data_IF_064905933270
#
_entry.id   IF_064905933270
#
_cell.length_a   1.000
_cell.length_b   1.000
_cell.length_c   1.000
_cell.angle_alpha   90.00
_cell.angle_beta   90.00
_cell.angle_gamma   90.00
#
_symmetry.space_group_name_H-M   'P 1'
#
loop_
_entity.id
_entity.type
_entity.pdbx_description
1 polymer ?
#
# COMPACT_ATOMS: atom_id res chain seq x y z
N UNK A 1 -47.06 46.54 -0.87
CA UNK A 1 -47.46 45.98 0.00
C UNK A 1 -47.06 44.52 0.09
N UNK A 2 -46.52 44.70 1.64
CA UNK A 2 -46.21 42.72 1.88
C UNK A 2 -46.67 41.85 2.90
N UNK A 3 -46.43 40.61 3.14
CA UNK A 3 -47.07 39.82 3.70
C UNK A 3 -45.99 39.91 5.48
N UNK A 4 -47.10 40.28 6.18
CA UNK A 4 -46.07 40.60 7.52
C UNK A 4 -46.09 38.90 7.96
N UNK A 5 -44.61 38.44 8.23
CA UNK A 5 -44.15 37.41 8.36
C UNK A 5 -44.13 37.18 9.87
N UNK A 6 -44.49 36.08 10.90
CA UNK A 6 -44.46 35.84 12.20
C UNK A 6 -43.04 35.39 12.67
N UNK A 7 -42.05 35.89 13.74
CA UNK A 7 -40.69 35.59 13.59
C UNK A 7 -40.55 33.85 13.69
N UNK A 8 -42.09 33.05 14.59
CA UNK A 8 -41.72 31.55 14.63
C UNK A 8 -42.46 30.95 14.01
N UNK A 9 -42.91 31.77 12.49
CA UNK A 9 -43.88 30.90 11.46
C UNK A 9 -42.80 29.50 11.05
N UNK A 10 -43.67 28.16 11.16
CA UNK A 10 -43.22 27.52 10.23
C UNK A 10 -43.87 27.78 9.03
N UNK A 11 -43.36 26.22 8.09
CA UNK A 11 -43.60 26.67 6.63
C UNK A 11 -44.95 26.00 6.56
N UNK A 12 -45.50 25.64 7.18
CA UNK A 12 -46.92 25.22 7.23
C UNK A 12 -47.44 26.71 7.19
N UNK A 13 -47.14 27.60 8.23
CA UNK A 13 -47.87 28.69 8.76
C UNK A 13 -47.26 29.68 7.28
N UNK A 14 -46.12 29.72 6.51
CA UNK A 14 -46.02 30.62 5.69
C UNK A 14 -46.57 29.84 4.26
N UNK A 15 -47.38 28.87 4.26
CA UNK A 15 -47.83 28.21 2.96
C UNK A 15 -49.43 28.63 2.70
N UNK A 16 -49.78 28.72 4.34
CA UNK A 16 -51.27 29.39 4.69
C UNK A 16 -51.31 30.67 4.63
N UNK A 17 -50.17 31.44 5.01
CA UNK A 17 -50.22 33.14 4.39
C UNK A 17 -50.07 33.37 3.18
N UNK A 18 -49.11 32.65 2.42
CA UNK A 18 -49.33 32.60 1.22
C UNK A 18 -50.44 32.46 0.24
N UNK A 19 -51.33 31.14 0.62
CA UNK A 19 -52.09 30.81 -0.41
C UNK A 19 -53.22 31.93 -0.04
N UNK A 20 -53.50 31.92 1.51
CA UNK A 20 -54.38 33.28 1.97
C UNK A 20 -54.34 34.53 1.27
N UNK A 21 -53.48 34.69 0.79
CA UNK A 21 -52.96 36.23 -0.06
C UNK A 21 -53.88 36.72 -1.27
N UNK A 22 -54.40 37.37 -0.91
CA UNK A 22 -55.24 38.55 -2.15
C UNK A 22 -54.74 38.73 -3.20
N UNK A 23 -52.95 38.87 -3.04
CA UNK A 23 -52.09 39.09 -4.14
C UNK A 23 -52.24 38.24 -5.09
N UNK A 24 -51.84 36.74 -4.80
CA UNK A 24 -51.73 35.43 -5.44
C UNK A 24 -53.43 35.06 -5.88
N UNK A 25 -54.41 35.20 -6.12
CA UNK A 25 -55.75 35.19 -5.99
C UNK A 25 -55.91 34.49 -6.92
N UNK A 26 -55.60 35.03 -8.18
CA UNK A 26 -56.17 34.48 -9.55
C UNK A 26 -55.08 33.77 -10.15
N UNK A 27 -53.67 33.38 -9.50
CA UNK A 27 -52.67 32.59 -10.20
C UNK A 27 -52.23 31.39 -8.76
N UNK A 28 -53.26 30.87 -7.94
CA UNK A 28 -52.96 29.99 -6.92
C UNK A 28 -52.21 28.67 -7.14
N UNK A 29 -53.09 28.21 -8.57
CA UNK A 29 -52.42 26.91 -8.95
C UNK A 29 -51.38 26.89 -8.89
N UNK A 30 -50.65 27.90 -9.94
CA UNK A 30 -49.36 28.33 -9.95
C UNK A 30 -48.11 28.63 -8.74
N UNK A 31 -48.93 29.47 -7.70
CA UNK A 31 -48.50 29.47 -6.52
C UNK A 31 -48.04 27.99 -5.62
N UNK A 32 -48.99 27.65 -5.40
CA UNK A 32 -49.13 26.17 -4.95
C UNK A 32 -47.85 24.99 -5.68
N UNK A 33 -47.85 25.22 -6.82
CA UNK A 33 -47.07 24.20 -7.65
C UNK A 33 -45.40 25.00 -7.48
N UNK A 34 -45.43 26.40 -7.44
CA UNK A 34 -44.16 26.65 -7.16
C UNK A 34 -43.31 26.62 -5.41
N UNK A 35 -44.47 26.47 -4.72
CA UNK A 35 -44.08 26.50 -3.18
C UNK A 35 -43.69 24.97 -2.93
N UNK A 36 -44.64 24.25 -3.85
CA UNK A 36 -44.00 22.18 -3.43
C UNK A 36 -42.97 22.17 -4.22
N UNK A 37 -42.34 22.88 -5.26
CA UNK A 37 -41.73 22.72 -6.04
C UNK A 37 -40.22 22.88 -4.70
N UNK A 38 -40.41 24.33 -4.74
CA UNK A 38 -39.43 24.74 -3.64
C UNK A 38 -38.82 23.93 -2.15
N UNK A 39 -40.50 23.20 -2.11
CA UNK A 39 -40.20 22.16 -0.71
C UNK A 39 -39.52 20.98 -1.31
N UNK A 40 -39.86 20.21 -2.13
CA UNK A 40 -39.12 19.05 -2.48
C UNK A 40 -37.67 19.40 -2.62
N UNK A 41 -37.27 20.62 -3.45
CA UNK A 41 -35.97 20.99 -4.10
C UNK A 41 -35.55 21.31 -2.32
N UNK A 42 -35.61 21.65 -1.45
CA UNK A 42 -35.27 22.24 -0.13
C UNK A 42 -34.81 20.52 0.35
N UNK A 43 -36.23 19.83 0.10
CA UNK A 43 -36.25 18.10 0.89
C UNK A 43 -34.55 17.31 0.20
N UNK A 44 -34.94 17.25 -0.83
CA UNK A 44 -33.41 16.70 -1.74
C UNK A 44 -32.51 17.44 -1.41
N UNK A 45 -32.10 18.83 -1.45
CA UNK A 45 -30.84 18.82 -0.60
C UNK A 45 -30.39 18.62 0.18
N UNK A 46 -31.20 18.53 1.71
CA UNK A 46 -31.11 17.97 2.80
C UNK A 46 -30.22 16.53 2.62
N UNK A 47 -31.54 16.02 2.03
CA UNK A 47 -31.28 14.49 2.16
C UNK A 47 -30.14 14.07 1.22
N UNK A 48 -29.94 14.77 -0.13
CA UNK A 48 -28.28 14.66 -0.54
C UNK A 48 -26.96 15.21 0.40
N UNK A 49 -27.39 15.98 1.24
CA UNK A 49 -26.14 16.41 2.19
C UNK A 49 -25.94 15.98 3.16
N UNK A 50 -26.99 14.64 3.71
CA UNK A 50 -26.71 13.49 4.98
C UNK A 50 -26.33 12.56 4.05
N UNK A 51 -27.14 12.29 2.97
CA UNK A 51 -25.66 10.88 2.40
C UNK A 51 -24.51 11.18 1.97
N UNK A 52 -24.24 12.32 1.50
CA UNK A 52 -22.96 12.86 0.74
C UNK A 52 -21.98 12.68 2.24
N UNK A 53 -22.36 13.43 3.53
CA UNK A 53 -21.77 13.02 4.85
C UNK A 53 -21.17 11.81 5.43
N UNK A 54 -22.59 10.74 4.96
CA UNK A 54 -22.15 9.44 5.27
C UNK A 54 -21.17 9.02 4.96
N UNK A 55 -22.00 9.14 3.01
CA UNK A 55 -20.39 8.56 2.59
C UNK A 55 -18.97 8.99 2.64
N UNK A 56 -18.54 10.62 3.03
CA UNK A 56 -17.21 10.61 3.19
C UNK A 56 -17.18 10.55 4.47
N UNK A 57 -17.66 10.09 5.57
CA UNK A 57 -17.43 9.32 6.71
C UNK A 57 -16.79 7.71 6.13
N UNK A 58 -17.43 7.20 5.65
CA UNK A 58 -17.51 5.74 5.06
C UNK A 58 -16.15 5.26 4.69
N UNK A 59 -15.96 6.72 3.72
CA UNK A 59 -14.47 6.43 2.57
C UNK A 59 -13.30 7.12 3.74
N UNK A 60 -13.51 7.63 4.68
CA UNK A 60 -12.66 8.09 5.93
C UNK A 60 -12.49 6.99 6.79
N UNK A 61 -13.71 6.20 7.39
CA UNK A 61 -13.13 4.77 7.97
C UNK A 61 -12.33 3.64 7.20
N UNK A 62 -12.61 3.54 5.84
CA UNK A 62 -11.98 2.39 5.14
C UNK A 62 -10.59 3.10 4.85
N UNK A 63 -10.27 4.45 4.30
CA UNK A 63 -8.86 4.65 4.11
C UNK A 63 -8.03 4.63 5.48
N UNK A 64 -8.58 4.71 6.92
CA UNK A 64 -8.29 4.37 8.22
C UNK A 64 -8.06 2.53 8.75
N UNK A 65 -8.96 2.45 8.07
CA UNK A 65 -8.84 0.90 7.82
C UNK A 65 -7.57 0.10 7.22
N UNK A 66 -7.96 0.47 5.72
CA UNK A 66 -6.48 0.21 4.95
C UNK A 66 -5.10 0.86 5.27
N UNK A 67 -5.28 1.56 6.04
CA UNK A 67 -3.67 2.31 6.81
C UNK A 67 -3.37 1.66 7.53
N UNK A 68 -4.02 1.17 8.70
CA UNK A 68 -3.58 0.07 9.75
C UNK A 68 -3.33 -1.31 9.58
N UNK A 69 -3.90 -2.19 7.96
CA UNK A 69 -3.42 -3.04 7.58
C UNK A 69 -2.20 -3.36 7.04
N UNK A 70 -2.19 -2.06 6.36
CA UNK A 70 -0.75 -1.74 5.22
C UNK A 70 0.49 -1.90 6.81
N UNK A 71 0.10 -0.89 7.59
CA UNK A 71 1.37 -1.04 8.89
C UNK A 71 1.24 -2.13 9.58
N UNK A 72 0.44 -3.45 9.69
CA UNK A 72 0.50 -4.06 10.10
C UNK A 72 1.02 -5.18 9.52
N UNK A 73 0.83 -4.95 8.07
CA UNK A 73 1.75 -5.83 6.91
C UNK A 73 3.01 -5.65 7.04
N UNK A 74 3.70 -4.34 7.16
CA UNK A 74 4.84 -4.06 7.11
C UNK A 74 5.37 -4.48 8.23
N UNK A 75 4.42 -4.33 9.49
CA UNK A 75 5.45 -5.13 10.85
C UNK A 75 5.57 -6.80 10.67
N UNK A 76 4.48 -7.13 10.27
CA UNK A 76 5.35 -8.46 9.94
C UNK A 76 6.20 -9.16 9.04
N UNK A 77 6.30 -8.23 7.92
CA UNK A 77 7.35 -8.35 7.42
C UNK A 77 8.65 -8.22 8.03
N UNK A 78 8.74 -6.71 8.66
CA UNK A 78 9.94 -6.65 9.56
C UNK A 78 10.28 -7.49 10.55
N UNK A 79 9.06 -8.35 11.27
CA UNK A 79 9.50 -9.53 12.32
C UNK A 79 10.26 -10.81 11.56
N UNK A 80 9.58 -10.82 10.35
CA UNK A 80 9.98 -12.43 9.49
C UNK A 80 11.36 -12.19 8.81
N UNK A 81 11.78 -10.70 8.77
CA UNK A 81 13.14 -10.15 8.52
C UNK A 81 14.18 -10.56 9.57
N UNK A 82 13.49 -10.65 10.86
CA UNK A 82 14.59 -10.33 11.95
C UNK A 82 14.71 -12.29 12.54
N UNK A 83 13.67 -12.56 12.87
CA UNK A 83 13.33 -14.10 12.86
C UNK A 83 14.43 -15.02 12.22
N UNK A 84 14.22 -14.95 10.87
CA UNK A 84 15.70 -15.52 10.40
C UNK A 84 16.93 -14.97 10.24
N UNK A 85 17.13 -13.76 10.62
CA UNK A 85 18.49 -13.19 10.98
C UNK A 85 18.82 -13.99 11.94
N UNK A 86 18.00 -13.93 13.19
CA UNK A 86 18.43 -14.58 14.49
C UNK A 86 18.51 -16.34 14.36
N UNK A 87 17.95 -16.94 13.39
CA UNK A 87 18.03 -18.41 12.60
C UNK A 87 19.38 -18.15 12.30
N UNK A 88 19.76 -17.94 11.11
CA UNK A 88 21.09 -17.50 10.71
C UNK A 88 22.19 -17.50 11.85
N UNK A 89 21.93 -16.64 12.57
CA UNK A 89 22.90 -16.38 13.92
C UNK A 89 23.02 -16.97 14.66
N UNK A 90 22.08 -17.87 15.21
CA UNK A 90 22.15 -19.44 16.11
C UNK A 90 22.67 -20.33 14.62
N UNK A 91 22.53 -20.68 14.05
CA UNK A 91 22.62 -22.05 13.35
C UNK A 91 24.12 -21.10 12.69
N UNK A 92 25.21 -20.41 12.67
CA UNK A 92 26.19 -19.96 12.29
C UNK A 92 26.83 -20.45 14.17
N UNK A 93 26.55 -20.00 14.65
CA UNK A 93 27.12 -19.75 16.36
C UNK A 93 27.17 -21.82 16.71
N UNK A 94 26.59 -22.37 16.35
CA UNK A 94 26.33 -23.62 16.47
C UNK A 94 27.20 -24.49 15.45
N UNK A 95 27.06 -23.68 14.26
CA UNK A 95 28.44 -24.39 13.38
C UNK A 95 29.50 -24.35 14.16
N UNK A 96 29.87 -22.86 14.49
CA UNK A 96 31.32 -22.55 15.28
C UNK A 96 31.35 -23.45 16.23
N UNK A 97 30.65 -23.57 17.12
CA UNK A 97 30.81 -24.44 18.33
C UNK A 97 30.91 -25.75 18.49
N UNK A 98 30.40 -26.78 17.01
CA UNK A 98 30.70 -27.88 16.84
C UNK A 98 31.82 -28.41 16.10
N UNK A 99 31.83 -27.00 15.23
CA UNK A 99 33.85 -27.29 14.60
C UNK A 99 35.15 -27.09 16.01
N UNK A 100 34.85 -26.74 17.33
CA UNK A 100 35.38 -26.74 17.93
C UNK A 100 35.61 -28.37 18.96
N UNK A 101 34.27 -28.80 18.62
CA UNK A 101 34.60 -30.24 18.95
C UNK A 101 35.28 -31.08 18.02
N UNK A 102 35.28 -30.77 16.68
CA UNK A 102 36.00 -32.16 15.90
C UNK A 102 37.80 -31.38 15.37
N UNK A 103 38.12 -30.73 15.95
CA UNK A 103 39.62 -30.23 15.31
C UNK A 103 40.55 -31.68 16.33
N UNK A 104 40.56 -32.85 15.61
CA UNK A 104 42.11 -33.21 15.00
C UNK A 104 41.68 -33.70 13.71
N UNK A 105 42.01 -33.16 13.17
CA UNK A 105 42.79 -32.87 11.78
C UNK A 105 43.56 -31.55 10.83
N UNK A 106 44.74 -32.42 11.05
CA UNK A 106 45.98 -31.05 10.66
C UNK A 106 45.67 -30.48 9.64
N UNK A 107 45.80 -29.04 10.04
CA UNK A 107 45.17 -27.25 9.17
C UNK A 107 46.74 -27.41 8.63
N UNK A 108 47.87 -27.83 8.02
CA UNK A 108 48.68 -27.44 6.96
C UNK A 108 48.37 -27.89 5.67
N UNK A 109 47.09 -28.93 5.29
CA UNK A 109 46.85 -29.25 3.87
C UNK A 109 45.75 -28.29 3.10
N UNK A 110 44.95 -28.07 3.86
CA UNK A 110 43.98 -27.14 3.24
C UNK A 110 44.04 -25.60 3.03
N UNK A 111 45.20 -24.86 3.82
CA UNK A 111 45.73 -23.64 3.33
C UNK A 111 46.51 -23.87 2.16
N UNK A 112 47.27 -24.61 2.04
CA UNK A 112 48.21 -25.13 0.71
C UNK A 112 47.21 -24.44 -0.43
N UNK A 113 46.23 -25.96 -0.50
CA UNK A 113 45.34 -26.03 -1.74
C UNK A 113 44.18 -24.58 -1.87
N UNK A 114 44.18 -23.86 -0.92
CA UNK A 114 43.87 -22.34 -0.88
C UNK A 114 44.09 -21.36 -1.98
N UNK A 115 45.74 -21.36 -0.92
CA UNK A 115 46.39 -20.77 -1.80
C UNK A 115 47.07 -20.90 -3.16
N UNK A 116 47.05 -22.25 -3.44
CA UNK A 116 47.49 -22.64 -5.25
C UNK A 116 46.32 -22.30 -5.75
N UNK A 117 45.14 -22.32 -5.50
CA UNK A 117 43.80 -22.13 -6.20
C UNK A 117 43.28 -20.84 -6.56
N UNK A 118 43.84 -19.96 -5.37
CA UNK A 118 43.75 -18.75 -5.73
C UNK A 118 44.78 -18.13 -6.47
N UNK A 119 45.95 -18.45 -6.28
CA UNK A 119 47.10 -18.29 -7.35
C UNK A 119 46.52 -18.57 -8.96
N UNK A 120 46.23 -19.41 -8.80
CA UNK A 120 45.53 -19.91 -10.45
C UNK A 120 44.64 -19.40 -11.01
N UNK A 121 43.59 -19.12 -9.87
CA UNK A 121 42.17 -18.15 -10.70
C UNK A 121 43.03 -16.71 -10.64
N UNK A 122 43.82 -16.01 -9.90
CA UNK A 122 44.18 -14.80 -10.30
C UNK A 122 45.21 -14.85 -11.30
N UNK A 123 46.19 -15.92 -11.75
CA UNK A 123 46.83 -15.83 -13.16
C UNK A 123 45.41 -15.95 -14.29
N UNK A 124 44.34 -16.34 -13.92
CA UNK A 124 43.02 -16.47 -14.98
C UNK A 124 42.83 -15.29 -15.53
N UNK A 125 43.51 -14.37 -16.03
CA UNK A 125 43.15 -12.54 -16.03
C UNK A 125 42.30 -12.88 -17.89
N UNK A 126 40.57 -13.12 -17.33
CA UNK A 126 40.28 -13.37 -18.51
C UNK A 126 39.02 -11.81 -19.13
N UNK A 127 39.65 -10.65 -20.63
CA UNK A 127 39.47 -9.80 -20.66
C UNK A 127 37.38 -9.90 -20.27
N UNK A 128 37.01 -9.06 -19.61
CA UNK A 128 35.51 -9.02 -19.54
C UNK A 128 35.25 -8.10 -20.83
N UNK A 129 34.41 -8.64 -21.42
CA UNK A 129 33.47 -8.46 -22.50
C UNK A 129 33.19 -6.79 -22.32
N UNK A 130 32.80 -6.04 -23.37
CA UNK A 130 32.86 -4.78 -22.89
C UNK A 130 31.15 -4.71 -23.55
N UNK A 131 30.94 -5.72 -24.38
CA UNK A 131 29.69 -5.59 -25.56
C UNK A 131 28.62 -6.74 -25.17
N UNK A 132 27.46 -6.03 -24.75
CA UNK A 132 26.63 -7.28 -24.52
C UNK A 132 26.24 -9.08 -25.45
N UNK A 133 26.46 -8.22 -26.21
CA UNK A 133 26.71 -9.61 -27.42
C UNK A 133 27.62 -10.52 -26.97
N UNK A 134 28.69 -10.32 -26.41
CA UNK A 134 29.74 -11.07 -26.31
C UNK A 134 29.63 -11.72 -24.71
N UNK A 135 28.99 -11.77 -23.99
CA UNK A 135 28.90 -12.28 -22.38
C UNK A 135 28.21 -13.41 -22.57
N UNK A 136 27.29 -14.27 -23.03
CA UNK A 136 26.94 -15.42 -23.47
C UNK A 136 28.22 -16.40 -23.66
N UNK A 137 29.35 -16.30 -24.68
CA UNK A 137 30.30 -16.44 -25.23
C UNK A 137 31.53 -16.59 -24.03
N UNK A 138 30.97 -15.37 -23.52
CA UNK A 138 32.29 -15.95 -22.11
C UNK A 138 31.73 -16.07 -21.18
N UNK A 139 30.74 -16.42 -20.41
CA UNK A 139 30.40 -17.37 -19.88
C UNK A 139 30.21 -18.49 -19.94
N UNK A 140 30.06 -19.30 -20.98
CA UNK A 140 30.08 -20.58 -21.50
C UNK A 140 31.54 -20.88 -21.60
N UNK A 141 32.33 -20.02 -21.75
CA UNK A 141 33.54 -20.09 -21.96
C UNK A 141 34.26 -20.35 -20.44
N UNK A 142 34.25 -19.52 -19.49
CA UNK A 142 34.12 -19.90 -17.89
C UNK A 142 33.61 -20.97 -17.22
N UNK A 143 32.44 -21.40 -17.81
CA UNK A 143 31.73 -22.95 -17.35
C UNK A 143 32.43 -24.03 -17.76
N UNK A 144 32.92 -24.06 -18.73
CA UNK A 144 34.16 -25.13 -19.47
C UNK A 144 35.26 -25.26 -18.57
N UNK A 145 35.77 -24.23 -18.74
CA UNK A 145 37.13 -24.07 -17.78
C UNK A 145 37.52 -24.14 -16.56
N UNK A 146 36.52 -24.21 -15.67
CA UNK A 146 36.60 -24.52 -14.58
C UNK A 146 35.71 -25.98 -14.09
N UNK A 147 37.27 -27.16 -14.06
CA UNK A 147 36.56 -28.46 -13.89
C UNK A 147 35.46 -28.54 -12.48
N UNK A 148 34.45 -28.42 -12.09
CA UNK A 148 34.23 -28.41 -10.77
C UNK A 148 32.67 -27.92 -10.60
N UNK A 149 31.74 -29.17 -11.04
CA UNK A 149 30.23 -29.37 -10.46
C UNK A 149 29.42 -27.84 -9.42
N UNK A 150 29.13 -27.24 -10.57
CA UNK A 150 28.41 -26.69 -9.80
C UNK A 150 26.21 -26.70 -10.46
N UNK A 151 26.09 -28.24 -10.07
CA UNK A 151 24.88 -28.58 -9.89
C UNK A 151 24.14 -28.54 -8.66
N UNK A 152 23.51 -27.51 -8.57
CA UNK A 152 21.91 -27.52 -8.43
C UNK A 152 21.96 -27.52 -6.51
#
# INVERSE_FOLDING_TARGET
>A
MGLTVPDKAKVVDLKALIESSDVYRDDIEFVRNLIDNILEEKKERLERFEREKLERNKQREESERDKRECEIELEKIRLAQFEKQLEIANATRDLANTSHATEIVEPGSLIDNLESLIKSVKTLTIPVPVRSESFNLFFHSLEKSIPGQICA
#
